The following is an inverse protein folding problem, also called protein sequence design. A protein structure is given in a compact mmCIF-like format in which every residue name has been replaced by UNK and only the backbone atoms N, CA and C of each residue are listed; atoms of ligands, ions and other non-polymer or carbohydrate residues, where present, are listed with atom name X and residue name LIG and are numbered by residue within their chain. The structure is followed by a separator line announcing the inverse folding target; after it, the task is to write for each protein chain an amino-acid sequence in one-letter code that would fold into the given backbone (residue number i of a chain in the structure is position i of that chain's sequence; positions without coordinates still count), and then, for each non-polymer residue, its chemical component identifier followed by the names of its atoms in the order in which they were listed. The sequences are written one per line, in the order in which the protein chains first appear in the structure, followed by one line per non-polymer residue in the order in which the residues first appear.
data_IF_375395871694
#
_entry.id   IF_375395871694
#
_cell.length_a   1.000
_cell.length_b   1.000
_cell.length_c   1.000
_cell.angle_alpha   90.00
_cell.angle_beta   90.00
_cell.angle_gamma   90.00
#
_symmetry.space_group_name_H-M   'P 1'
#
loop_
_entity.id
_entity.type
_entity.pdbx_description
1 polymer ?
#
# COMPACT_ATOMS: atom_id res chain seq x y z
N UNK A 1 -67.52 45.66 12.77
CA UNK A 1 -67.32 45.23 11.68
C UNK A 1 -66.09 45.45 11.37
N UNK A 2 -65.34 46.75 11.54
CA UNK A 2 -63.74 46.88 11.45
C UNK A 2 -62.80 46.06 12.26
N UNK A 3 -63.37 45.41 13.36
CA UNK A 3 -62.43 44.96 14.60
C UNK A 3 -62.29 43.37 13.79
N UNK A 4 -63.64 42.71 13.12
CA UNK A 4 -63.90 41.58 12.83
C UNK A 4 -63.06 41.33 11.55
N UNK A 5 -62.78 42.50 10.79
CA UNK A 5 -61.89 42.01 9.49
C UNK A 5 -60.60 42.12 10.42
N UNK A 6 -60.04 43.20 11.22
CA UNK A 6 -58.32 43.32 11.88
C UNK A 6 -58.36 41.52 12.47
N UNK A 7 -59.24 41.01 12.97
CA UNK A 7 -59.16 39.93 13.84
C UNK A 7 -59.25 38.77 12.50
N UNK A 8 -59.53 38.71 11.66
CA UNK A 8 -59.70 37.90 10.42
C UNK A 8 -58.09 37.84 9.59
N UNK A 9 -57.83 39.06 9.54
CA UNK A 9 -56.56 39.58 9.22
C UNK A 9 -55.23 38.77 9.88
N UNK A 10 -55.25 39.16 11.19
CA UNK A 10 -54.54 38.80 12.03
C UNK A 10 -54.33 37.30 12.19
N UNK A 11 -55.69 36.47 11.86
CA UNK A 11 -55.49 34.93 11.78
C UNK A 11 -55.28 34.46 10.85
N UNK A 12 -55.38 35.42 9.36
CA UNK A 12 -54.78 34.85 7.97
C UNK A 12 -53.28 35.27 8.39
N UNK A 13 -52.65 35.98 8.79
CA UNK A 13 -51.45 35.95 8.93
C UNK A 13 -50.39 35.19 9.67
N UNK A 14 -51.27 34.87 10.91
CA UNK A 14 -50.88 33.63 11.86
C UNK A 14 -50.86 32.34 11.02
N UNK A 15 -51.83 31.37 9.91
CA UNK A 15 -51.88 30.51 9.04
C UNK A 15 -50.49 30.38 7.93
N UNK A 16 -50.50 31.73 7.72
CA UNK A 16 -49.43 32.10 6.67
C UNK A 16 -48.18 32.46 6.67
N UNK A 17 -48.04 32.66 8.05
CA UNK A 17 -46.59 32.35 9.09
C UNK A 17 -46.32 30.95 9.56
N UNK A 18 -47.16 29.97 9.51
CA UNK A 18 -46.89 28.94 9.96
C UNK A 18 -46.10 27.74 8.48
N UNK A 19 -45.56 28.42 7.27
CA UNK A 19 -45.43 27.74 6.33
C UNK A 19 -43.77 27.91 6.25
N UNK A 20 -43.37 26.85 6.59
CA UNK A 20 -41.90 27.08 6.24
C UNK A 20 -41.51 26.46 5.24
N UNK A 21 -40.18 26.70 4.93
CA UNK A 21 -39.51 26.31 3.83
C UNK A 21 -38.10 25.88 3.89
N UNK A 22 -37.86 25.14 2.94
CA UNK A 22 -36.41 24.11 3.29
C UNK A 22 -35.87 24.75 1.81
N UNK A 23 -34.20 25.09 1.74
CA UNK A 23 -33.70 24.64 0.18
C UNK A 23 -32.86 23.62 0.41
N UNK A 24 -32.65 22.72 -0.33
CA UNK A 24 -32.19 21.26 -0.24
C UNK A 24 -30.48 21.36 -1.00
N UNK A 25 -29.82 22.32 -0.56
CA UNK A 25 -28.63 22.47 -1.35
C UNK A 25 -27.95 21.45 -1.92
N UNK A 26 -27.41 21.97 -3.51
CA UNK A 26 -26.69 21.40 -4.81
C UNK A 26 -25.94 19.97 -3.92
N UNK A 27 -25.83 18.88 -4.18
CA UNK A 27 -25.51 17.49 -4.15
C UNK A 27 -25.98 16.89 -2.51
N UNK A 28 -27.45 17.24 -2.00
CA UNK A 28 -28.41 16.61 -0.97
C UNK A 28 -29.52 15.98 -2.02
N UNK A 29 -29.84 15.28 -1.64
CA UNK A 29 -31.23 14.32 -1.41
C UNK A 29 -32.35 15.21 -0.38
N UNK A 30 -33.09 15.59 -0.58
CA UNK A 30 -34.10 16.20 0.55
C UNK A 30 -35.39 14.46 0.34
N UNK A 31 -35.48 14.57 1.83
CA UNK A 31 -36.39 13.49 2.60
C UNK A 31 -37.48 13.97 3.20
N UNK A 32 -38.49 13.99 2.70
CA UNK A 32 -40.05 14.70 2.85
C UNK A 32 -40.91 13.47 3.77
N UNK A 33 -41.29 13.49 4.84
CA UNK A 33 -41.65 12.71 5.53
C UNK A 33 -43.00 13.04 6.20
N UNK A 34 -44.69 12.93 5.81
CA UNK A 34 -45.58 13.43 6.65
C UNK A 34 -45.79 12.84 7.99
N UNK A 35 -45.60 13.36 9.00
CA UNK A 35 -46.26 13.09 10.58
C UNK A 35 -47.32 12.69 10.67
N UNK A 36 -48.43 13.53 9.99
CA UNK A 36 -49.87 13.08 10.35
C UNK A 36 -50.69 12.99 9.06
N UNK A 37 -51.91 12.36 8.88
CA UNK A 37 -52.98 12.03 7.85
C UNK A 37 -53.01 10.52 7.61
N UNK A 38 -53.55 10.10 6.65
CA UNK A 38 -53.85 8.50 6.74
C UNK A 38 -52.71 8.00 5.48
N UNK A 39 -51.76 8.87 4.96
CA UNK A 39 -50.73 8.46 4.47
C UNK A 39 -49.19 9.14 5.28
N UNK A 40 -49.35 8.86 6.64
CA UNK A 40 -48.80 8.79 7.40
C UNK A 40 -47.67 7.91 7.61
N UNK A 41 -46.38 8.88 8.09
CA UNK A 41 -45.28 7.84 8.39
C UNK A 41 -44.60 7.25 7.32
N UNK A 42 -43.63 5.74 7.18
CA UNK A 42 -42.94 5.32 6.87
C UNK A 42 -43.30 5.11 4.91
N UNK A 43 -44.39 5.09 4.80
CA UNK A 43 -45.70 4.81 3.42
C UNK A 43 -45.25 5.69 2.48
N UNK A 44 -45.03 7.14 3.32
CA UNK A 44 -45.35 8.55 2.23
C UNK A 44 -43.40 9.25 2.82
N UNK A 45 -42.83 8.64 1.98
CA UNK A 45 -41.53 9.37 2.23
C UNK A 45 -41.55 9.25 0.43
N UNK A 46 -41.03 10.72 0.14
CA UNK A 46 -40.67 11.45 -1.14
C UNK A 46 -39.46 11.71 -1.51
N UNK A 47 -38.87 11.70 -2.62
CA UNK A 47 -37.24 12.44 -2.63
C UNK A 47 -38.13 13.83 -3.01
N UNK A 48 -37.42 14.65 -2.70
CA UNK A 48 -37.37 16.37 -3.10
C UNK A 48 -36.60 17.17 -3.08
N UNK A 49 -36.01 17.74 -4.36
CA UNK A 49 -34.98 18.30 -4.49
C UNK A 49 -35.27 20.44 -4.43
N UNK A 50 -34.45 20.99 -4.64
CA UNK A 50 -34.82 22.54 -4.62
C UNK A 50 -35.18 23.55 -2.99
N UNK A 51 -35.77 24.30 -3.82
CA UNK A 51 -36.92 24.86 -2.64
C UNK A 51 -38.26 23.88 -2.46
N UNK A 52 -38.31 23.33 -0.82
CA UNK A 52 -39.36 22.97 -1.05
C UNK A 52 -39.97 23.62 0.04
N UNK A 53 -41.49 23.91 0.27
CA UNK A 53 -42.74 24.16 1.07
C UNK A 53 -43.11 23.25 1.98
N UNK A 54 -43.27 23.51 3.22
CA UNK A 54 -43.89 22.09 3.52
C UNK A 54 -43.91 22.92 5.29
N UNK A 55 -45.39 22.46 5.84
CA UNK A 55 -45.42 22.66 7.12
C UNK A 55 -44.90 21.59 8.18
N UNK A 56 -43.94 22.56 9.37
CA UNK A 56 -43.36 22.60 10.02
C UNK A 56 -44.13 21.77 10.92
N UNK A 57 -44.90 21.30 11.15
CA UNK A 57 -46.33 20.54 12.18
C UNK A 57 -46.68 19.23 12.21
N UNK A 58 -46.44 18.90 10.57
CA UNK A 58 -47.21 18.41 10.01
C UNK A 58 -46.12 17.09 9.19
N UNK A 59 -45.34 17.90 8.81
CA UNK A 59 -44.20 17.23 8.30
C UNK A 59 -42.86 17.78 8.39
N UNK A 60 -41.71 16.63 7.88
CA UNK A 60 -40.60 16.59 8.21
C UNK A 60 -39.95 16.48 7.28
N UNK A 61 -38.24 17.31 6.73
CA UNK A 61 -37.49 17.64 5.64
C UNK A 61 -36.33 16.95 6.14
N UNK A 62 -35.84 16.01 6.00
CA UNK A 62 -34.20 15.32 6.09
C UNK A 62 -33.49 15.68 4.78
N UNK A 63 -32.14 16.11 4.94
CA UNK A 63 -31.37 16.13 3.87
C UNK A 63 -30.42 14.77 4.23
N UNK A 64 -30.05 14.24 2.99
CA UNK A 64 -28.70 13.28 2.99
C UNK A 64 -27.63 13.22 1.74
N UNK A 65 -26.50 13.87 2.21
CA UNK A 65 -25.74 14.08 1.06
C UNK A 65 -25.12 12.76 -0.07
N UNK A 66 -25.70 13.23 -1.38
CA UNK A 66 -25.26 11.84 -2.54
C UNK A 66 -23.57 11.97 -2.96
N UNK A 67 -22.84 12.94 -2.20
CA UNK A 67 -22.05 13.14 -2.48
C UNK A 67 -20.95 12.10 -2.09
N UNK A 68 -19.42 11.72 -2.79
CA UNK A 68 -18.58 10.81 -2.18
C UNK A 68 -17.99 11.43 -0.48
N UNK A 69 -18.49 10.43 0.23
CA UNK A 69 -17.82 11.04 1.98
C UNK A 69 -16.75 9.78 1.90
N UNK A 70 -15.66 10.45 3.11
CA UNK A 70 -14.29 10.13 3.43
C UNK A 70 -14.96 9.37 4.96
N UNK A 71 -15.11 8.43 5.61
CA UNK A 71 -15.31 7.74 6.59
C UNK A 71 -14.13 7.05 7.57
N UNK A 72 -13.72 7.45 8.07
CA UNK A 72 -12.41 6.46 8.86
C UNK A 72 -13.06 6.39 10.22
N UNK A 73 -13.08 4.84 10.33
CA UNK A 73 -13.46 3.91 11.08
C UNK A 73 -12.37 3.72 12.43
N UNK A 74 -12.99 3.29 13.56
CA UNK A 74 -12.32 3.16 14.74
C UNK A 74 -11.50 1.38 14.21
N UNK A 75 -10.61 1.39 14.47
CA UNK A 75 -10.11 -0.02 14.75
C UNK A 75 -10.46 -1.08 15.35
N UNK A 76 -10.67 -2.44 14.86
CA UNK A 76 -11.63 -3.26 15.51
C UNK A 76 -10.44 -4.34 15.01
N UNK A 77 -10.66 -5.40 16.29
CA UNK A 77 -9.60 -6.59 16.05
C UNK A 77 -10.65 -7.74 15.40
N UNK A 78 -10.07 -8.72 14.55
CA UNK A 78 -10.41 -9.41 13.51
C UNK A 78 -9.23 -10.94 13.85
N UNK A 79 -9.83 -11.75 13.45
CA UNK A 79 -9.03 -13.20 13.90
C UNK A 79 -9.12 -14.19 12.54
N UNK A 80 -7.61 -14.26 11.97
CA UNK A 80 -7.54 -15.10 11.07
C UNK A 80 -7.62 -16.75 11.12
N UNK A 81 -8.17 -17.52 10.22
CA UNK A 81 -7.95 -18.95 10.31
C UNK A 81 -7.21 -19.75 11.01
N UNK A 82 -5.59 -19.07 11.44
CA UNK A 82 -4.89 -19.74 12.12
C UNK A 82 -5.38 -19.26 13.88
N UNK A 83 -6.09 -18.36 13.74
CA UNK A 83 -7.04 -17.93 15.36
C UNK A 83 -5.28 -16.25 15.90
N UNK A 84 -4.56 -15.78 14.65
CA UNK A 84 -3.57 -15.26 14.87
C UNK A 84 -4.62 -13.32 14.92
N UNK A 85 -4.70 -12.24 16.09
CA UNK A 85 -5.23 -11.43 15.93
C UNK A 85 -4.56 -10.12 15.17
N UNK A 86 -5.39 -9.95 14.02
CA UNK A 86 -5.39 -8.92 13.36
C UNK A 86 -5.96 -7.26 13.82
N UNK A 87 -5.35 -6.25 13.97
CA UNK A 87 -5.95 -5.07 13.62
C UNK A 87 -6.40 -4.18 12.78
N UNK A 88 -7.69 -4.01 12.37
CA UNK A 88 -8.55 -3.69 11.24
C UNK A 88 -8.67 -2.35 11.35
N UNK A 89 -8.14 -1.05 10.47
CA UNK A 89 -8.47 0.48 11.18
C UNK A 89 -8.87 0.89 9.65
N UNK A 90 -9.90 0.65 9.15
CA UNK A 90 -10.78 0.66 7.95
C UNK A 90 -11.27 2.44 7.46
N UNK A 91 -10.61 2.63 6.19
CA UNK A 91 -11.18 3.73 5.73
C UNK A 91 -12.36 3.57 4.64
N UNK A 92 -13.03 4.44 4.19
CA UNK A 92 -13.90 4.19 3.12
C UNK A 92 -14.28 4.91 2.38
N UNK A 93 -14.62 5.20 1.30
CA UNK A 93 -14.76 6.00 0.49
C UNK A 93 -16.37 5.63 -0.06
N UNK A 94 -17.80 6.71 0.35
CA UNK A 94 -19.16 6.04 0.45
C UNK A 94 -19.94 6.92 -0.33
N UNK A 95 -20.41 6.73 -1.15
CA UNK A 95 -21.55 7.55 -1.67
C UNK A 95 -23.38 6.71 -1.61
N UNK A 96 -24.14 7.46 -1.29
CA UNK A 96 -25.72 6.97 -1.70
C UNK A 96 -26.00 6.83 -3.28
N UNK A 97 -26.62 5.88 -3.51
CA UNK A 97 -26.89 5.56 -4.64
C UNK A 97 -27.91 6.66 -4.93
N UNK A 98 -28.12 6.87 -6.45
CA UNK A 98 -28.73 8.40 -6.50
C UNK A 98 -30.25 8.12 -6.35
N UNK A 99 -31.11 8.81 -5.91
CA UNK A 99 -32.49 8.83 -5.56
C UNK A 99 -33.05 7.37 -4.74
N UNK A 100 -32.38 7.00 -4.23
CA UNK A 100 -32.53 5.77 -2.80
C UNK A 100 -32.66 6.51 -1.81
N UNK A 101 -32.43 7.74 -1.39
CA UNK A 101 -32.37 8.23 0.26
C UNK A 101 -33.79 8.00 0.64
N UNK A 102 -34.53 7.81 -0.07
CA UNK A 102 -35.20 7.29 0.42
C UNK A 102 -36.10 5.89 1.08
N UNK A 103 -35.65 5.26 0.54
CA UNK A 103 -35.76 3.68 0.59
C UNK A 103 -34.65 3.51 2.05
N UNK A 104 -33.53 4.45 1.99
CA UNK A 104 -32.71 4.09 3.15
C UNK A 104 -33.55 4.78 4.27
N UNK A 105 -33.53 5.88 4.44
CA UNK A 105 -34.52 6.09 5.31
C UNK A 105 -35.69 5.58 5.53
N UNK A 106 -36.62 5.33 5.09
CA UNK A 106 -37.28 3.96 5.12
C UNK A 106 -37.27 3.19 5.99
N UNK A 107 -36.06 2.74 5.88
CA UNK A 107 -35.33 1.44 6.32
C UNK A 107 -34.59 1.37 7.92
N UNK A 108 -34.06 2.33 7.91
CA UNK A 108 -33.26 2.72 9.20
C UNK A 108 -34.02 4.22 9.69
N UNK A 109 -34.69 4.97 9.56
CA UNK A 109 -35.55 5.90 10.35
C UNK A 109 -34.24 6.92 10.94
N UNK A 110 -32.99 6.96 10.97
CA UNK A 110 -31.83 7.45 11.31
C UNK A 110 -31.21 9.01 9.99
N UNK A 111 -30.47 9.48 11.06
CA UNK A 111 -29.94 11.04 9.74
C UNK A 111 -28.72 10.09 9.27
N UNK A 112 -28.47 10.51 7.84
CA UNK A 112 -27.34 9.05 7.66
C UNK A 112 -26.04 8.98 8.10
N UNK A 113 -25.35 10.37 8.96
CA UNK A 113 -24.19 9.96 10.02
C UNK A 113 -24.52 8.70 10.77
N UNK A 114 -25.49 8.94 11.11
CA UNK A 114 -25.64 7.97 12.71
C UNK A 114 -26.08 6.49 11.72
N UNK A 115 -26.12 5.95 10.55
CA UNK A 115 -26.70 4.86 9.92
C UNK A 115 -25.40 4.35 9.13
N UNK A 116 -24.05 5.66 8.66
CA UNK A 116 -22.90 5.51 8.18
C UNK A 116 -22.02 5.03 9.71
N UNK A 117 -22.17 5.26 10.91
CA UNK A 117 -21.40 5.39 11.92
C UNK A 117 -21.90 4.26 12.63
N UNK A 118 -23.09 4.13 12.67
CA UNK A 118 -23.62 2.55 13.31
C UNK A 118 -23.64 1.57 12.47
N UNK A 119 -24.63 2.00 11.50
CA UNK A 119 -24.94 0.51 10.29
C UNK A 119 -24.15 0.43 9.29
N UNK A 120 -23.23 0.76 9.10
CA UNK A 120 -22.26 0.66 7.98
C UNK A 120 -20.91 0.11 8.90
N UNK A 121 -20.92 0.77 9.56
CA UNK A 121 -19.23 0.01 10.27
C UNK A 121 -19.82 -1.71 11.15
N UNK A 122 -20.85 -1.96 11.20
CA UNK A 122 -21.48 -3.32 11.57
C UNK A 122 -20.69 -4.27 10.80
N UNK A 123 -21.58 -3.74 9.25
CA UNK A 123 -21.19 -4.34 8.27
C UNK A 123 -20.10 -4.57 7.60
N UNK A 124 -19.29 -3.24 7.81
CA UNK A 124 -17.54 -3.96 7.09
C UNK A 124 -16.84 -4.39 8.54
N UNK A 125 -17.43 -5.04 9.45
CA UNK A 125 -16.61 -5.52 10.50
C UNK A 125 -16.94 -6.87 10.39
N UNK A 126 -18.29 -7.04 10.22
CA UNK A 126 -18.72 -8.67 9.92
C UNK A 126 -18.13 -9.13 8.35
N UNK A 127 -18.33 -8.00 7.66
CA UNK A 127 -17.44 -8.56 5.93
C UNK A 127 -15.98 -9.09 6.24
N UNK A 128 -15.30 -8.53 7.59
CA UNK A 128 -14.00 -8.23 7.76
C UNK A 128 -13.78 -9.22 8.48
N UNK A 129 -14.29 -9.69 9.54
CA UNK A 129 -14.28 -11.03 10.40
C UNK A 129 -14.80 -12.20 9.43
N UNK A 130 -15.46 -11.93 8.72
CA UNK A 130 -15.73 -13.32 7.86
C UNK A 130 -14.70 -13.74 6.98
N UNK A 131 -13.79 -12.71 6.14
CA UNK A 131 -13.00 -12.41 5.29
C UNK A 131 -11.86 -12.79 5.12
N UNK A 132 -11.21 -12.04 6.81
CA UNK A 132 -10.30 -12.31 7.18
C UNK A 132 -9.75 -14.11 7.91
N UNK A 133 -11.04 -14.89 8.29
CA UNK A 133 -10.98 -16.34 8.88
C UNK A 133 -11.17 -16.99 7.77
N UNK A 134 -11.05 -16.86 6.53
CA UNK A 134 -10.96 -17.74 5.45
C UNK A 134 -9.15 -18.04 4.87
N UNK A 135 -8.47 -16.65 5.27
CA UNK A 135 -7.15 -16.88 5.49
C UNK A 135 -6.01 -17.04 6.95
N UNK A 136 -5.00 -17.87 6.84
CA UNK A 136 -4.09 -17.48 7.28
C UNK A 136 -3.11 -16.41 7.88
N UNK A 137 -2.54 -16.22 8.79
CA UNK A 137 -1.55 -15.06 8.67
C UNK A 137 -0.30 -14.95 8.05
N UNK A 138 -0.17 -16.23 7.62
CA UNK A 138 0.89 -15.76 6.53
C UNK A 138 0.27 -15.30 4.93
N UNK A 139 -0.93 -16.04 5.28
CA UNK A 139 -1.50 -15.92 3.69
C UNK A 139 -1.78 -14.52 3.34
N UNK A 140 -2.42 -13.92 4.68
CA UNK A 140 -2.61 -12.45 4.78
C UNK A 140 -1.12 -11.48 4.19
N UNK A 141 -0.19 -12.11 5.19
CA UNK A 141 0.98 -11.09 4.65
C UNK A 141 1.59 -10.84 3.10
N UNK A 142 1.56 -12.36 2.79
CA UNK A 142 2.02 -13.01 1.62
C UNK A 142 1.81 -12.66 0.22
N UNK A 143 0.22 -12.32 0.64
CA UNK A 143 -0.92 -11.96 -0.68
C UNK A 143 -1.96 -11.12 -0.03
N UNK A 144 -1.31 -10.49 0.65
CA UNK A 144 -2.32 -8.61 0.99
C UNK A 144 -2.70 -8.29 -0.24
N UNK A 145 -2.28 -7.92 -1.01
CA UNK A 145 -2.86 -7.50 -2.29
C UNK A 145 -4.25 -7.95 -2.45
N UNK A 146 -4.37 -9.30 -2.55
CA UNK A 146 -5.67 -10.69 -2.71
C UNK A 146 -6.63 -10.52 -2.02
N UNK A 147 -6.10 -10.77 -0.69
CA UNK A 147 -7.17 -10.51 0.76
C UNK A 147 -7.46 -8.72 0.79
N UNK A 148 -7.05 -7.72 0.51
CA UNK A 148 -7.82 -6.62 0.36
C UNK A 148 -8.37 -6.60 -0.69
N UNK A 149 -8.17 -6.70 -2.07
CA UNK A 149 -9.59 -6.77 -2.96
C UNK A 149 -10.03 -7.95 -2.56
N UNK A 150 -10.21 -8.82 -1.93
CA UNK A 150 -11.56 -10.18 -1.49
C UNK A 150 -12.16 -9.02 -0.49
N UNK A 151 -11.47 -8.88 0.67
CA UNK A 151 -12.43 -7.85 1.43
C UNK A 151 -12.90 -6.50 1.43
N UNK A 152 -12.57 -5.78 0.15
CA UNK A 152 -13.53 -5.06 -0.77
C UNK A 152 -14.52 -4.78 -1.45
N UNK A 153 -14.23 -6.62 -2.01
CA UNK A 153 -15.69 -6.90 -2.92
C UNK A 153 -16.54 -7.41 -1.75
N UNK A 154 -16.20 -7.97 -1.19
CA UNK A 154 -17.05 -8.66 0.04
C UNK A 154 -18.44 -7.37 0.87
N UNK A 155 -17.02 -6.38 1.13
CA UNK A 155 -17.72 -4.94 1.71
C UNK A 155 -19.07 -4.07 0.56
N UNK A 156 -18.32 -4.40 -1.03
CA UNK A 156 -19.01 -3.54 -2.05
C UNK A 156 -20.44 -4.67 -1.78
N UNK A 157 -20.16 -5.74 -2.10
CA UNK A 157 -21.53 -6.75 -1.87
C UNK A 157 -22.48 -6.17 -0.95
N UNK A 158 -21.79 -6.00 -0.04
CA UNK A 158 -23.04 -6.02 1.58
C UNK A 158 -23.32 -4.56 1.01
N UNK A 159 -22.81 -3.64 1.12
CA UNK A 159 -23.12 -2.36 0.90
C UNK A 159 -24.09 -1.45 -0.31
N UNK A 160 -23.77 -2.81 -1.33
CA UNK A 160 -25.27 -2.49 -2.79
C UNK A 160 -26.26 -2.92 -2.32
N UNK A 161 -26.26 -4.25 -1.45
CA UNK A 161 -27.75 -4.02 -0.84
C UNK A 161 -28.73 -3.14 -0.50
N UNK A 162 -27.79 -2.38 0.14
CA UNK A 162 -28.39 -1.20 1.43
C UNK A 162 -28.23 0.20 0.92
N UNK A 163 -28.37 -0.06 -0.91
CA UNK A 163 -28.06 1.04 -1.52
C UNK A 163 -27.00 2.18 -1.27
N UNK A 164 -25.49 1.87 -1.01
CA UNK A 164 -24.88 2.33 -0.88
C UNK A 164 -23.72 2.03 -1.86
N UNK A 165 -22.77 2.85 -2.47
CA UNK A 165 -21.91 2.65 -3.57
C UNK A 165 -20.53 2.82 -2.68
N UNK A 166 -19.38 1.73 -2.32
CA UNK A 166 -18.41 1.80 -2.09
C UNK A 166 -17.41 2.35 -3.20
N UNK A 167 -16.71 3.17 -3.59
CA UNK A 167 -15.83 3.58 -4.19
C UNK A 167 -14.34 3.33 -4.19
N UNK A 168 -14.18 3.18 -2.69
CA UNK A 168 -12.67 2.77 -2.33
C UNK A 168 -12.51 2.48 -0.88
N UNK A 169 -12.05 1.01 -0.54
CA UNK A 169 -12.13 0.98 0.80
C UNK A 169 -10.56 0.67 1.07
N UNK A 170 -9.74 1.36 1.77
CA UNK A 170 -8.28 1.03 2.87
C UNK A 170 -8.39 0.71 3.67
N UNK A 171 -8.27 -0.86 4.35
CA UNK A 171 -8.06 -1.77 4.92
C UNK A 171 -7.09 -1.59 6.11
N UNK A 172 -6.34 -0.56 5.99
CA UNK A 172 -5.31 -0.10 7.19
C UNK A 172 -5.23 -1.99 8.23
N UNK A 173 -4.73 -2.64 7.73
CA UNK A 173 -4.31 -3.70 8.72
C UNK A 173 -3.29 -3.21 9.34
N UNK A 174 -3.15 -3.79 10.61
CA UNK A 174 -2.00 -3.70 11.64
C UNK A 174 -1.55 -5.09 12.02
N UNK A 175 -0.63 -5.60 11.91
CA UNK A 175 0.11 -6.60 12.49
C UNK A 175 0.36 -6.65 14.31
N UNK A 176 0.39 -7.89 14.98
CA UNK A 176 0.09 -8.05 16.48
C UNK A 176 1.95 -8.11 17.04
N UNK A 177 2.45 -7.31 17.43
CA UNK A 177 3.68 -7.01 17.93
C UNK A 177 4.30 -8.19 17.56
N UNK A 178 3.74 -9.57 18.26
CA UNK A 178 4.89 -10.87 18.30
C UNK A 178 4.91 -11.13 16.73
N UNK A 179 4.27 -11.14 15.97
CA UNK A 179 3.98 -11.40 14.50
C UNK A 179 5.04 -10.78 13.57
N UNK A 180 4.98 -9.05 14.06
CA UNK A 180 6.13 -8.39 13.27
C UNK A 180 7.49 -8.56 13.47
N UNK A 181 7.60 -8.98 14.60
CA UNK A 181 9.28 -9.56 15.88
C UNK A 181 9.28 -10.99 14.56
N UNK A 182 8.74 -11.79 14.35
CA UNK A 182 8.70 -13.01 14.26
C UNK A 182 9.25 -12.76 12.31
N UNK A 183 8.00 -11.92 11.85
CA UNK A 183 8.37 -11.59 10.28
C UNK A 183 9.76 -10.97 10.52
N UNK A 184 10.51 -10.07 10.88
CA UNK A 184 11.48 -8.84 11.16
C UNK A 184 12.48 -10.20 11.71
N UNK A 185 12.51 -11.40 12.01
CA UNK A 185 13.58 -12.11 12.60
C UNK A 185 14.19 -12.83 11.39
N UNK A 186 12.50 -13.10 10.76
CA UNK A 186 12.72 -14.20 9.10
C UNK A 186 13.54 -13.61 8.45
N UNK A 187 13.01 -11.80 8.31
CA UNK A 187 13.55 -11.59 7.18
C UNK A 187 15.56 -11.06 7.23
N UNK A 188 15.78 -10.89 8.76
CA UNK A 188 16.46 -10.53 9.27
C UNK A 188 17.74 -11.92 8.60
N UNK A 189 17.23 -13.19 9.10
CA UNK A 189 17.98 -14.64 8.71
C UNK A 189 17.68 -14.59 6.93
N UNK A 190 17.28 -14.50 6.38
CA UNK A 190 17.20 -14.27 4.70
C UNK A 190 18.32 -13.58 4.07
N UNK A 191 18.14 -12.33 4.93
CA UNK A 191 19.47 -11.12 4.35
C UNK A 191 20.96 -11.92 4.46
N UNK A 192 20.90 -12.17 5.90
CA UNK A 192 22.06 -12.37 6.12
C UNK A 192 22.55 -13.93 5.49
N UNK A 193 21.67 -14.73 5.84
CA UNK A 193 22.13 -16.11 4.38
C UNK A 193 22.39 -15.08 3.09
N UNK A 194 21.88 -14.42 2.57
CA UNK A 194 21.84 -13.69 1.02
C UNK A 194 23.40 -13.27 1.05
N UNK A 195 23.38 -12.43 2.57
CA UNK A 195 25.24 -11.76 2.71
C UNK A 195 25.93 -12.45 2.53
N UNK A 196 25.52 -13.70 3.24
CA UNK A 196 26.84 -15.04 2.92
C UNK A 196 26.82 -15.31 1.98
N UNK A 197 25.78 -15.68 1.10
CA UNK A 197 25.63 -16.38 -0.21
C UNK A 197 27.12 -15.49 -1.02
N UNK A 198 26.11 -14.17 -1.25
CA UNK A 198 27.22 -13.39 -2.04
C UNK A 198 28.65 -12.99 -1.26
N UNK A 199 29.38 -12.71 -0.27
CA UNK A 199 30.38 -12.86 0.25
C UNK A 199 31.90 -14.13 -0.37
N UNK A 200 30.21 -15.37 -0.06
CA UNK A 200 31.05 -16.68 -1.02
C UNK A 200 31.45 -16.70 -2.70
N UNK A 201 30.52 -15.66 -3.49
CA UNK A 201 29.95 -15.42 -4.39
C UNK A 201 31.63 -14.86 -5.21
N UNK A 202 31.81 -13.70 -3.85
CA UNK A 202 32.77 -12.73 -4.44
C UNK A 202 34.27 -13.05 -4.32
N UNK A 203 34.13 -13.64 -3.14
CA UNK A 203 35.47 -14.48 -2.62
C UNK A 203 36.07 -15.61 -3.81
N UNK A 204 35.04 -16.47 -4.27
CA UNK A 204 34.94 -17.48 -5.62
C UNK A 204 35.65 -16.80 -6.65
N UNK A 205 34.98 -15.09 -6.95
CA UNK A 205 35.33 -14.32 -8.46
C UNK A 205 36.52 -13.85 -8.06
N UNK A 206 37.47 -13.72 -6.70
CA UNK A 206 38.52 -13.29 -6.47
C UNK A 206 39.77 -14.41 -6.27
N UNK A 207 39.54 -15.30 -5.81
CA UNK A 207 40.22 -16.52 -6.24
C UNK A 207 40.39 -17.26 -7.39
N UNK A 208 39.40 -16.94 -8.12
CA UNK A 208 39.46 -17.15 -9.62
C UNK A 208 40.37 -16.09 -10.33
N UNK A 209 39.73 -14.96 -10.42
CA UNK A 209 40.86 -13.66 -10.66
C UNK A 209 41.95 -14.05 -10.74
N UNK A 210 42.45 -14.25 -9.29
CA UNK A 210 44.38 -14.73 -9.21
C UNK A 210 44.83 -15.82 -10.04
N UNK A 211 43.64 -16.52 -9.99
CA UNK A 211 44.49 -17.86 -10.44
C UNK A 211 44.47 -17.71 -12.35
N UNK A 212 43.80 -17.10 -12.65
CA UNK A 212 43.23 -16.35 -14.27
C UNK A 212 44.64 -15.35 -14.41
N UNK A 213 45.21 -14.57 -13.23
CA UNK A 213 46.33 -13.94 -13.61
C UNK A 213 47.42 -14.57 -13.43
N UNK A 214 47.77 -15.28 -12.44
CA UNK A 214 48.77 -16.30 -12.15
C UNK A 214 49.20 -17.41 -13.41
N UNK A 215 48.21 -17.79 -13.90
CA UNK A 215 48.60 -18.71 -15.59
C UNK A 215 48.88 -17.55 -16.20
N UNK A 216 48.11 -16.18 -16.80
CA UNK A 216 48.68 -15.44 -17.90
C UNK A 216 50.10 -15.33 -17.57
N UNK A 217 50.35 -14.63 -16.12
CA UNK A 217 52.06 -14.45 -16.09
C UNK A 217 52.67 -15.64 -16.15
N UNK A 218 52.65 -17.24 -15.78
CA UNK A 218 53.60 -18.46 -16.25
C UNK A 218 53.25 -18.48 -17.48
N UNK A 219 52.04 -18.35 -18.54
CA UNK A 219 52.10 -18.26 -19.79
C UNK A 219 52.79 -16.97 -20.87
N UNK A 220 52.84 -15.99 -20.22
CA UNK A 220 54.07 -14.81 -20.46
C UNK A 220 55.36 -14.79 -20.12
N UNK A 221 55.76 -15.51 -19.17
CA UNK A 221 57.02 -16.11 -18.61
C UNK A 221 57.94 -16.95 -19.36
N UNK A 222 56.72 -18.21 -20.04
CA UNK A 222 56.81 -19.31 -20.86
C UNK A 222 57.41 -18.67 -22.35
N UNK A 223 56.52 -17.94 -22.77
CA UNK A 223 56.90 -16.96 -24.18
C UNK A 223 57.93 -16.49 -23.73
N UNK A 224 58.37 -15.55 -22.91
CA UNK A 224 59.57 -15.09 -22.86
C UNK A 224 61.32 -16.01 -22.91
N UNK A 225 60.53 -16.99 -22.20
CA UNK A 225 62.10 -17.78 -22.03
C UNK A 225 62.08 -18.30 -23.05
N UNK A 226 60.65 -18.91 -24.31
CA UNK A 226 61.31 -19.37 -25.74
C UNK A 226 61.46 -18.50 -26.47
N UNK A 227 61.50 -17.16 -26.54
CA UNK A 227 62.29 -15.88 -27.06
C UNK A 227 63.28 -15.24 -26.63
N UNK A 228 63.77 -15.95 -25.51
CA UNK A 228 65.17 -15.73 -24.71
C UNK A 228 65.97 -16.48 -25.48
N UNK A 229 66.25 -16.42 -26.75
CA UNK A 229 67.82 -17.15 -27.41
C UNK A 229 69.11 -16.49 -26.82
N UNK A 230 70.22 -17.63 -26.97
CA UNK A 230 71.06 -16.67 -26.56
C UNK A 230 72.02 -15.72 -26.80
N UNK A 231 71.49 -15.68 -28.18
CA UNK A 231 72.24 -14.46 -29.39
C UNK A 231 71.40 -13.57 -28.89
N UNK A 232 69.90 -13.65 -28.03
CA UNK A 232 69.14 -12.15 -27.82
C UNK A 232 69.54 -11.61 -26.35
N UNK A 233 69.67 -12.35 -25.82
CA UNK A 233 70.56 -12.47 -24.61
C UNK A 233 72.03 -11.40 -24.50
N UNK A 234 72.88 -11.83 -25.54
CA UNK A 234 73.89 -11.18 -26.05
C UNK A 234 73.85 -9.78 -26.91
N UNK A 235 72.87 -9.42 -26.89
CA UNK A 235 72.58 -8.06 -28.16
C UNK A 235 71.72 -7.45 -26.50
N UNK A 236 71.01 -7.73 -26.24
CA UNK A 236 70.29 -7.15 -24.39
C UNK A 236 71.69 -6.58 -23.86
N UNK A 237 72.70 -7.63 -23.36
CA UNK A 237 73.64 -7.52 -22.65
C UNK A 237 74.35 -6.29 -23.57
N UNK A 238 75.02 -6.33 -24.68
CA UNK A 238 75.34 -5.17 -25.62
C UNK A 238 74.69 -4.03 -25.61
N UNK A 239 73.49 -3.50 -25.66
CA UNK A 239 72.54 -2.89 -25.57
C UNK A 239 72.51 -2.01 -24.14
N UNK A 240 72.88 -2.77 -23.08
CA UNK A 240 72.62 -2.27 -21.64
C UNK A 240 74.09 -1.79 -21.44
N UNK A 241 75.10 -2.38 -22.12
CA UNK A 241 76.46 -1.93 -21.40
C UNK A 241 77.19 -0.54 -21.71
N UNK A 242 77.12 -0.32 -20.33
CA UNK A 242 77.57 1.65 -20.43
C UNK A 242 79.19 1.88 -20.72
N UNK A 243 79.65 0.44 -21.64
CA UNK A 243 81.17 0.52 -22.09
C UNK A 243 82.40 0.87 -20.78
N UNK A 244 81.80 0.60 -19.79
CA UNK A 244 82.99 0.40 -18.57
C UNK A 244 83.03 -0.94 -18.11
N UNK A 245 83.96 -1.36 -17.86
CA UNK A 245 84.83 -2.39 -17.90
C UNK A 245 84.95 -2.50 -16.49
N UNK A 246 84.22 -3.22 -15.40
CA UNK A 246 84.02 -3.63 -14.28
C UNK A 246 85.16 -3.89 -13.28
N UNK A 247 85.45 -2.61 -12.53
CA UNK A 247 86.83 -2.31 -12.15
C UNK A 247 87.68 -3.48 -10.62
N UNK A 248 86.88 -4.53 -10.62
CA UNK A 248 87.23 -5.64 -9.45
C UNK A 248 87.79 -6.81 -10.72
N UNK A 249 89.47 -6.79 -10.59
CA UNK A 249 90.17 -8.22 -10.93
C UNK A 249 90.02 -8.92 -9.81
N UNK A 250 89.17 -9.83 -9.92
CA UNK A 250 89.55 -11.36 -8.83
C UNK A 250 90.68 -12.21 -9.22
N UNK A 251 91.40 -12.99 -8.75
CA UNK A 251 92.72 -13.30 -8.96
C UNK A 251 92.56 -13.97 -10.74
N UNK A 252 93.10 -14.69 -10.93
CA UNK A 252 94.25 -15.35 -12.22
C UNK A 252 93.46 -16.29 -12.77
N UNK A 253 92.14 -16.86 -12.30
CA UNK A 253 91.39 -18.02 -12.82
C UNK A 253 89.91 -17.89 -13.28
N UNK A 254 89.59 -16.60 -12.79
CA UNK A 254 87.54 -16.55 -13.04
C UNK A 254 87.54 -16.06 -14.61
N UNK A 255 87.28 -17.05 -15.92
CA UNK A 255 86.50 -16.71 -16.67
C UNK A 255 85.28 -15.27 -16.30
N UNK A 256 85.84 -14.60 -16.84
CA UNK A 256 84.16 -13.10 -16.56
C UNK A 256 83.83 -13.57 -17.64
N UNK A 257 83.30 -14.57 -17.86
CA UNK A 257 82.12 -15.33 -19.02
C UNK A 257 81.34 -16.46 -18.35
N UNK A 258 80.47 -15.60 -17.58
CA UNK A 258 79.51 -16.79 -17.49
C UNK A 258 79.06 -17.24 -18.24
N UNK A 259 79.36 -18.99 -18.32
CA UNK A 259 79.18 -20.24 -18.89
C UNK A 259 77.09 -20.45 -18.85
N UNK A 260 76.67 -19.84 -20.10
CA UNK A 260 75.75 -19.73 -19.74
C UNK A 260 74.78 -20.57 -20.30
N UNK A 261 75.66 -22.38 -20.85
CA UNK A 261 75.36 -23.72 -20.96
C UNK A 261 75.00 -24.20 -19.99
N UNK A 262 75.03 -23.97 -18.76
CA UNK A 262 75.11 -24.12 -17.47
C UNK A 262 73.43 -24.30 -17.06
N UNK A 263 72.75 -23.44 -17.41
CA UNK A 263 71.60 -22.89 -17.09
C UNK A 263 70.25 -23.39 -18.12
N UNK A 264 70.97 -23.91 -19.03
CA UNK A 264 69.86 -24.91 -20.36
C UNK A 264 69.80 -26.45 -19.41
N UNK A 265 68.70 -26.37 -18.63
CA UNK A 265 68.40 -28.04 -18.32
C UNK A 265 66.89 -27.76 -18.04
#
# INVERSE_FOLDING_TARGET
MKKIYLFMLALVALVVSSCGYERIDAGYEGIKVNLYGDDKGVDDVSMVTGMVWYNPFTTSVYEYPAFVQTIDYEGFEVNSKDGSKFTVDPSVLIKIEDGKSPIIFKKYRKSLDEVISSTIYVFIKDAARIEFNNYTADEIVSNRAAVDKSFENRVKEALAQEHFILEQLTPGIKYPESYEAAINAKNKAIQDQMRVQNEVAVAKAEAEKILVAARAEKEANELRQQALTPAILQKMWIEKWDGHVPTVQTGSNSSMFMDISKFTK
#
